data_IF_019455836849
#
_entry.id   IF_019455836849
#
_cell.length_a   1.000
_cell.length_b   1.000
_cell.length_c   1.000
_cell.angle_alpha   90.00
_cell.angle_beta   90.00
_cell.angle_gamma   90.00
#
_symmetry.space_group_name_H-M   'P 1'
#
loop_
_entity.id
_entity.type
_entity.pdbx_description
1 polymer ?
#
# COMPACT_ATOMS: atom_id res chain seq x y z
N UNK A 1 -11.28 -19.44 20.58
CA UNK A 1 -11.24 -17.97 19.92
C UNK A 1 -10.10 -18.60 18.82
N UNK A 2 -10.54 -18.26 17.81
CA UNK A 2 -9.60 -18.57 16.74
C UNK A 2 -8.74 -17.24 16.14
N UNK A 3 -7.68 -17.52 15.77
CA UNK A 3 -6.85 -16.68 15.23
C UNK A 3 -7.86 -15.00 14.50
N UNK A 4 -8.96 -15.39 14.06
CA UNK A 4 -9.42 -14.43 12.84
C UNK A 4 -10.58 -13.61 14.00
N UNK A 5 -11.02 -14.35 14.93
CA UNK A 5 -11.84 -13.58 16.04
C UNK A 5 -11.15 -12.30 16.37
N UNK A 6 -10.01 -12.86 16.85
CA UNK A 6 -9.05 -11.30 17.72
C UNK A 6 -8.11 -10.82 16.43
N UNK A 7 -8.11 -11.19 15.35
CA UNK A 7 -8.04 -9.82 13.79
C UNK A 7 -8.76 -8.68 13.87
N UNK A 8 -10.42 -9.55 13.85
CA UNK A 8 -11.74 -8.75 13.71
C UNK A 8 -12.06 -8.19 14.80
N UNK A 9 -11.25 -8.65 15.86
CA UNK A 9 -11.81 -7.73 17.70
C UNK A 9 -10.60 -6.68 17.26
N UNK A 10 -9.38 -6.33 17.13
CA UNK A 10 -8.43 -5.87 16.60
C UNK A 10 -8.74 -4.51 15.63
N UNK A 11 -9.12 -5.51 14.70
CA UNK A 11 -9.50 -4.22 13.47
C UNK A 11 -11.00 -3.24 14.02
N UNK A 12 -11.86 -3.79 14.39
CA UNK A 12 -12.96 -2.97 15.14
C UNK A 12 -12.33 -2.60 15.82
N UNK A 13 -11.43 -2.43 16.78
CA UNK A 13 -10.95 -1.73 18.09
C UNK A 13 -10.17 -0.39 17.61
N UNK A 14 -9.59 -0.44 16.50
CA UNK A 14 -8.75 0.20 15.56
C UNK A 14 -10.02 1.24 15.02
N UNK A 15 -11.19 0.43 14.37
CA UNK A 15 -12.08 1.10 13.93
C UNK A 15 -12.58 2.22 14.71
N UNK A 16 -13.51 1.51 15.85
CA UNK A 16 -13.97 2.65 17.40
C UNK A 16 -13.17 3.48 17.76
N UNK A 17 -11.73 3.30 17.69
CA UNK A 17 -10.76 4.65 18.26
C UNK A 17 -10.79 5.73 17.24
N UNK A 18 -11.21 4.85 15.82
CA UNK A 18 -11.26 6.56 14.87
C UNK A 18 -12.72 7.18 14.60
N UNK A 19 -14.21 6.27 15.09
CA UNK A 19 -15.16 6.84 15.25
C UNK A 19 -15.44 7.99 15.98
N UNK A 20 -15.39 9.48 15.43
CA UNK A 20 -15.84 10.39 15.46
C UNK A 20 -16.75 10.53 14.22
N UNK A 21 -18.07 10.28 14.50
CA UNK A 21 -19.01 9.99 13.44
C UNK A 21 -19.27 12.04 12.81
N UNK A 22 -19.46 11.56 11.57
CA UNK A 22 -20.29 12.67 11.11
C UNK A 22 -19.84 12.54 9.05
N UNK A 23 -20.77 11.75 8.38
CA UNK A 23 -21.15 12.11 7.09
C UNK A 23 -20.10 11.86 6.21
N UNK A 24 -19.17 11.35 6.27
CA UNK A 24 -18.09 11.17 5.23
C UNK A 24 -16.67 10.66 5.98
N UNK A 25 -17.00 9.51 6.35
CA UNK A 25 -16.21 8.33 6.92
C UNK A 25 -15.17 8.06 6.15
N UNK A 26 -13.52 9.14 6.33
CA UNK A 26 -12.51 8.63 5.15
C UNK A 26 -11.39 8.23 6.71
N UNK A 27 -11.06 7.34 6.45
CA UNK A 27 -10.02 6.52 6.88
C UNK A 27 -8.71 6.48 6.45
N UNK A 28 -7.41 7.06 6.66
CA UNK A 28 -6.19 7.07 6.66
C UNK A 28 -5.17 6.59 7.27
N UNK A 29 -4.17 5.41 6.81
CA UNK A 29 -3.50 4.77 7.17
C UNK A 29 -2.12 5.36 6.57
N UNK A 30 -0.89 5.64 7.06
CA UNK A 30 0.56 5.45 6.69
C UNK A 30 1.27 5.13 7.21
N UNK A 31 2.23 4.60 6.77
CA UNK A 31 3.32 3.43 6.88
C UNK A 31 4.59 3.67 6.30
N UNK A 32 5.55 3.87 7.07
CA UNK A 32 7.19 4.30 6.57
C UNK A 32 8.14 3.39 7.19
N UNK A 33 9.33 2.63 6.16
CA UNK A 33 10.31 1.84 6.97
C UNK A 33 11.42 3.19 6.61
N UNK A 34 12.15 3.41 7.84
CA UNK A 34 13.46 4.30 7.61
C UNK A 34 14.51 3.77 7.31
N UNK A 35 15.50 4.23 6.32
CA UNK A 35 16.79 3.87 5.73
C UNK A 35 17.65 4.59 6.38
N UNK A 36 17.23 5.71 7.24
CA UNK A 36 18.10 6.82 7.78
C UNK A 36 18.51 7.75 6.91
N UNK A 37 19.57 8.16 6.48
CA UNK A 37 20.20 8.87 5.48
C UNK A 37 20.03 8.58 4.38
N UNK A 38 19.56 7.19 3.65
CA UNK A 38 19.24 6.73 2.01
C UNK A 38 18.15 7.08 1.91
N UNK A 39 17.13 7.20 2.95
CA UNK A 39 15.61 8.24 2.74
C UNK A 39 14.69 6.17 3.33
N UNK A 40 13.51 6.19 2.28
CA UNK A 40 12.53 5.11 2.45
C UNK A 40 13.00 4.07 1.85
N UNK A 41 12.74 2.80 2.69
CA UNK A 41 12.88 1.44 2.12
C UNK A 41 11.48 0.91 1.40
N UNK A 42 10.85 1.06 2.58
CA UNK A 42 8.94 0.84 1.97
C UNK A 42 8.45 2.30 2.34
N UNK A 43 7.58 2.45 1.66
CA UNK A 43 5.91 3.40 2.27
C UNK A 43 4.87 2.22 1.93
N UNK A 44 3.99 2.77 2.68
CA UNK A 44 3.04 2.37 2.84
C UNK A 44 1.84 3.38 2.82
N UNK A 45 0.60 3.91 1.90
CA UNK A 45 -0.47 4.80 2.55
C UNK A 45 -1.59 3.94 1.89
N UNK A 46 -2.52 3.52 3.02
CA UNK A 46 -4.07 3.51 3.14
C UNK A 46 -5.00 4.34 2.90
N UNK A 47 -5.94 4.87 2.25
CA UNK A 47 -7.11 5.49 2.13
C UNK A 47 -8.40 4.31 2.21
N UNK A 48 -9.30 4.64 2.82
CA UNK A 48 -10.76 4.29 2.83
C UNK A 48 -11.75 5.26 3.00
N UNK A 49 -12.42 5.65 1.63
CA UNK A 49 -13.53 6.74 1.78
C UNK A 49 -14.75 5.70 1.37
N UNK A 50 -15.86 6.21 1.85
CA UNK A 50 -17.09 5.93 1.97
C UNK A 50 -18.19 7.39 2.03
N UNK A 51 -18.74 6.66 1.43
CA UNK A 51 -19.42 8.02 0.49
C UNK A 51 -21.18 7.51 -0.05
N UNK A 52 -21.66 8.21 0.89
CA UNK A 52 -23.76 7.75 0.32
C UNK A 52 -23.75 8.62 -1.57
N UNK A 53 -24.36 7.30 -1.59
CA UNK A 53 -24.31 7.64 -3.26
C UNK A 53 -25.57 6.82 -4.05
N UNK A 54 -26.71 7.72 -4.21
CA UNK A 54 -27.91 7.79 -4.28
C UNK A 54 -28.97 6.86 -3.66
N UNK A 55 -29.66 5.47 -4.44
CA UNK A 55 -30.25 4.58 -3.54
C UNK A 55 -29.03 3.94 -2.59
N UNK A 56 -27.68 4.00 -2.33
CA UNK A 56 -26.66 3.18 -1.74
C UNK A 56 -25.44 3.76 -1.41
N UNK A 57 -24.50 2.93 -1.17
CA UNK A 57 -23.27 3.39 -0.75
C UNK A 57 -22.21 2.84 -1.23
N UNK A 58 -21.46 4.03 -1.47
CA UNK A 58 -20.18 3.65 -2.48
C UNK A 58 -18.61 3.71 -1.24
N UNK A 59 -18.18 2.37 -1.55
CA UNK A 59 -16.97 2.35 -0.21
C UNK A 59 -15.75 2.44 -1.60
N UNK A 60 -14.73 2.77 -1.34
CA UNK A 60 -13.84 3.43 -2.22
C UNK A 60 -12.76 3.03 -1.21
N UNK A 61 -11.28 2.14 -1.36
CA UNK A 61 -10.37 1.57 -0.97
C UNK A 61 -9.10 2.07 -1.88
N UNK A 62 -8.06 2.87 -1.16
CA UNK A 62 -7.05 3.40 -2.41
C UNK A 62 -6.00 3.15 -1.51
N UNK A 63 -4.75 2.28 -2.01
CA UNK A 63 -3.68 1.79 -1.51
C UNK A 63 -2.56 1.92 -2.72
N UNK A 64 -1.27 2.64 -1.40
CA UNK A 64 -0.37 2.65 -2.47
C UNK A 64 0.91 2.24 -2.05
N UNK A 65 1.95 1.39 -2.75
CA UNK A 65 2.75 0.47 -2.04
C UNK A 65 3.98 1.23 -2.61
N UNK A 66 5.31 1.59 -2.00
CA UNK A 66 6.53 2.08 -3.04
C UNK A 66 7.44 1.22 -2.33
N UNK A 67 8.23 0.45 -2.99
CA UNK A 67 9.78 0.19 -2.36
C UNK A 67 10.89 0.14 -3.08
N UNK A 68 11.41 1.01 -2.27
CA UNK A 68 12.82 1.79 -3.27
C UNK A 68 14.11 0.82 -2.81
N UNK A 69 13.74 -0.58 -3.38
CA UNK A 69 14.94 -1.69 -2.90
C UNK A 69 16.27 -1.39 -3.73
N UNK A 70 15.95 -1.46 -5.01
CA UNK A 70 17.09 -0.74 -5.64
C UNK A 70 18.29 0.47 -5.65
N UNK A 71 17.39 1.49 -5.32
CA UNK A 71 17.61 3.22 -5.14
C UNK A 71 18.28 2.95 -2.92
N UNK A 72 17.55 2.19 -2.35
CA UNK A 72 17.82 2.26 -0.96
C UNK A 72 18.17 1.50 -0.32
N UNK A 73 17.73 0.00 -0.71
CA UNK A 73 18.04 -1.09 0.07
C UNK A 73 19.77 -1.23 -0.23
N UNK A 74 20.08 -1.46 -1.67
CA UNK A 74 21.35 -1.66 -2.29
C UNK A 74 22.90 -0.95 -1.43
N UNK A 75 22.37 0.04 -1.37
CA UNK A 75 23.82 1.27 -1.49
C UNK A 75 23.88 0.40 0.62
N UNK A 76 22.83 1.59 0.98
CA UNK A 76 22.38 0.42 3.09
C UNK A 76 23.22 -0.76 3.00
N UNK A 77 23.09 -1.87 2.26
CA UNK A 77 23.93 -2.78 2.75
C UNK A 77 25.12 -2.65 2.00
N UNK A 78 25.86 -2.13 1.03
CA UNK A 78 26.89 -2.40 0.78
C UNK A 78 27.91 -1.00 1.09
N UNK A 79 27.44 -0.37 2.41
CA UNK A 79 28.11 1.04 3.17
C UNK A 79 28.34 0.53 4.15
N UNK A 80 29.91 0.99 4.28
CA UNK A 80 30.49 0.21 5.70
C UNK A 80 29.74 0.45 7.04
N UNK A 81 29.86 -0.25 8.31
CA UNK A 81 29.42 -0.13 9.27
C UNK A 81 29.55 1.25 9.94
N UNK A 82 29.17 1.70 10.69
CA UNK A 82 29.35 3.17 10.99
C UNK A 82 30.21 2.65 12.30
N UNK A 83 31.37 3.78 12.48
CA UNK A 83 31.89 3.36 13.29
C UNK A 83 31.76 3.01 14.14
N UNK A 84 32.15 2.49 15.45
CA UNK A 84 31.42 2.58 16.81
C UNK A 84 31.60 3.72 17.70
N UNK A 85 30.30 4.12 18.06
CA UNK A 85 30.45 5.25 19.08
C UNK A 85 31.45 5.09 19.77
N UNK A 86 32.62 5.91 19.74
CA UNK A 86 33.69 6.42 21.15
C UNK A 86 32.70 5.68 22.53
N UNK A 87 32.79 4.84 23.51
CA UNK A 87 32.99 4.79 25.10
C UNK A 87 33.09 5.78 25.36
N UNK A 88 32.45 7.99 25.71
CA UNK A 88 32.59 8.52 26.61
C UNK A 88 33.28 7.82 27.88
N UNK A 89 34.11 7.00 28.23
CA UNK A 89 34.76 6.67 29.76
C UNK A 89 35.68 8.23 29.60
N UNK A 90 35.30 9.16 30.91
CA UNK A 90 35.51 10.55 30.77
C UNK A 90 34.34 11.73 31.53
N UNK A 91 34.64 12.19 32.57
CA UNK A 91 34.01 13.37 33.35
C UNK A 91 34.56 14.50 32.49
N UNK A 92 33.65 15.07 31.74
CA UNK A 92 33.08 16.49 31.70
C UNK A 92 32.30 17.36 31.62
N UNK A 93 32.16 18.29 33.17
CA UNK A 93 31.68 19.16 33.41
C UNK A 93 31.93 20.21 32.62
N UNK A 94 30.29 20.84 32.24
CA UNK A 94 30.73 21.81 31.21
C UNK A 94 30.34 22.10 29.73
N UNK A 95 29.51 22.52 29.31
CA UNK A 95 28.85 23.56 28.22
C UNK A 95 27.94 23.40 27.45
N UNK A 96 27.21 24.30 27.18
CA UNK A 96 26.41 24.94 26.04
C UNK A 96 24.95 24.16 25.48
N UNK A 97 24.63 24.90 26.12
CA UNK A 97 22.81 24.55 25.43
C UNK A 97 22.52 25.10 23.99
N UNK A 98 22.78 24.58 22.87
CA UNK A 98 22.10 24.85 21.40
C UNK A 98 22.37 23.71 20.95
N UNK A 99 21.25 23.23 19.75
CA UNK A 99 21.33 21.88 18.82
C UNK A 99 21.46 20.63 19.34
N UNK A 100 20.79 19.98 19.47
CA UNK A 100 19.39 19.89 17.85
C UNK A 100 18.35 18.73 18.30
N UNK A 101 17.38 18.81 17.54
CA UNK A 101 16.41 17.67 17.84
C UNK A 101 16.66 16.97 16.26
N UNK A 102 17.72 16.76 15.87
CA UNK A 102 18.09 15.43 15.68
C UNK A 102 18.69 14.18 15.76
N UNK A 103 18.42 13.82 17.00
CA UNK A 103 18.54 12.47 17.71
C UNK A 103 17.49 11.45 17.33
N UNK A 104 16.64 12.12 17.47
CA UNK A 104 16.03 10.81 17.92
C UNK A 104 15.51 10.13 16.00
N UNK A 105 15.64 11.04 14.78
CA UNK A 105 15.35 10.05 14.02
C UNK A 105 16.85 9.47 13.23
N UNK A 106 17.86 9.89 13.90
CA UNK A 106 19.32 8.96 13.62
C UNK A 106 19.26 8.16 14.25
N UNK A 107 18.52 7.38 15.24
CA UNK A 107 18.43 6.64 16.25
C UNK A 107 17.92 5.62 15.69
N UNK A 108 16.41 5.32 15.10
CA UNK A 108 15.68 5.05 14.37
C UNK A 108 15.99 4.35 13.31
N UNK A 109 16.58 5.23 12.74
CA UNK A 109 17.41 4.42 11.69
C UNK A 109 19.05 3.85 11.83
N UNK A 110 19.59 3.89 13.00
CA UNK A 110 20.55 3.34 13.41
C UNK A 110 19.98 1.85 13.70
N UNK A 111 18.86 1.77 14.35
CA UNK A 111 17.96 0.31 14.68
C UNK A 111 17.52 -0.27 13.59
N UNK A 112 16.77 0.73 12.77
CA UNK A 112 16.26 -0.25 11.53
C UNK A 112 17.26 -0.71 10.39
N UNK A 113 18.27 0.03 10.61
CA UNK A 113 19.88 -0.23 9.86
C UNK A 113 20.20 -1.77 10.09
N UNK A 114 20.28 -1.92 11.62
CA UNK A 114 21.16 -3.05 12.67
C UNK A 114 19.97 -3.91 11.98
N UNK A 115 19.20 -3.88 12.56
CA UNK A 115 17.55 -5.00 12.18
C UNK A 115 17.44 -5.37 10.87
N UNK A 116 17.41 -4.55 9.67
CA UNK A 116 17.66 -5.02 8.29
C UNK A 116 19.04 -5.73 8.01
N UNK A 117 20.54 -5.22 8.56
CA UNK A 117 21.54 -5.88 8.33
C UNK A 117 21.16 -7.29 9.23
N UNK A 118 20.71 -7.40 9.96
CA UNK A 118 20.39 -9.15 10.74
C UNK A 118 19.49 -9.96 10.48
N UNK A 119 18.74 -9.52 9.51
CA UNK A 119 17.85 -10.07 8.46
C UNK A 119 18.31 -10.22 7.24
N UNK A 120 19.13 -9.81 7.13
CA UNK A 120 19.50 -10.06 5.53
C UNK A 120 21.26 -11.04 5.71
N UNK A 121 21.75 -10.62 6.75
CA UNK A 121 22.84 -11.92 7.06
C UNK A 121 21.84 -13.34 7.19
N UNK A 122 20.88 -13.71 7.18
CA UNK A 122 20.29 -14.73 6.83
C UNK A 122 19.99 -14.83 5.53
N UNK A 123 21.17 -16.21 4.75
CA UNK A 123 21.16 -16.67 3.28
C UNK A 123 19.93 -16.80 3.02
N UNK A 124 19.11 -17.22 3.74
CA UNK A 124 17.85 -17.67 2.43
C UNK A 124 16.79 -16.20 3.06
N UNK A 125 16.79 -15.06 3.64
CA UNK A 125 16.33 -13.63 3.04
C UNK A 125 17.09 -13.42 2.38
N UNK A 126 18.58 -13.24 2.45
CA UNK A 126 19.11 -13.14 0.94
C UNK A 126 18.79 -13.30 -0.34
N UNK A 127 18.55 -15.20 -0.31
CA UNK A 127 18.23 -15.66 -1.65
C UNK A 127 16.58 -15.11 -2.24
N UNK A 128 15.66 -14.97 -1.39
CA UNK A 128 14.65 -14.48 -1.52
C UNK A 128 14.58 -13.03 -1.82
N UNK A 129 15.12 -11.76 -1.19
CA UNK A 129 15.35 -10.86 -1.40
C UNK A 129 15.83 -10.06 -2.64
N UNK A 130 16.85 -11.15 -3.44
CA UNK A 130 18.05 -11.04 -4.26
C UNK A 130 17.59 -10.44 -5.95
N UNK A 131 16.22 -11.17 -6.21
CA UNK A 131 15.21 -10.47 -7.16
C UNK A 131 14.88 -9.29 -7.09
N UNK A 132 14.23 -9.24 -5.59
CA UNK A 132 13.56 -7.98 -5.44
C UNK A 132 14.56 -6.94 -4.99
N UNK A 133 15.87 -7.03 -5.03
CA UNK A 133 16.75 -5.55 -4.90
C UNK A 133 17.12 -5.25 -6.13
N UNK A 134 16.50 -5.48 -7.19
CA UNK A 134 17.21 -5.24 -8.37
C UNK A 134 16.04 -4.73 -8.86
N UNK A 135 15.38 -4.08 -8.47
CA UNK A 135 13.79 -3.24 -9.11
C UNK A 135 13.37 -2.66 -7.26
N UNK A 136 12.94 -1.28 -8.19
CA UNK A 136 12.07 -0.35 -7.24
C UNK A 136 10.39 -0.47 -7.81
N UNK A 137 9.88 -0.79 -6.62
CA UNK A 137 8.34 -1.27 -7.08
C UNK A 137 7.70 -0.17 -7.01
N UNK A 138 6.52 0.04 -7.35
CA UNK A 138 5.23 1.30 -7.10
C UNK A 138 4.26 0.87 -7.50
N UNK A 139 3.38 0.32 -7.05
CA UNK A 139 1.97 -0.19 -6.93
C UNK A 139 1.12 0.47 -6.40
N UNK A 140 0.23 1.19 -6.93
CA UNK A 140 -1.71 1.60 -6.54
C UNK A 140 -2.50 0.60 -7.35
N UNK A 141 -3.16 0.12 -6.13
CA UNK A 141 -3.99 -0.14 -5.41
C UNK A 141 -5.59 0.29 -5.43
N UNK A 142 -6.35 0.30 -6.28
CA UNK A 142 -8.19 1.15 -5.86
C UNK A 142 -9.14 0.04 -6.06
N UNK A 143 -9.88 -0.22 -5.24
CA UNK A 143 -10.91 -0.97 -4.57
C UNK A 143 -12.61 -0.10 -4.99
N UNK A 144 -13.30 -0.26 -5.64
CA UNK A 144 -14.46 1.01 -5.35
C UNK A 144 -15.97 -1.08 -5.51
N UNK A 145 -16.48 -0.44 -4.28
CA UNK A 145 -17.53 -1.61 -4.09
C UNK A 145 -18.68 -0.23 -3.97
N UNK A 146 -19.81 -0.42 -4.29
CA UNK A 146 -21.18 0.01 -4.47
C UNK A 146 -22.56 -0.88 -4.43
N UNK A 147 -23.31 -0.39 -3.41
CA UNK A 147 -24.54 -0.84 -3.93
C UNK A 147 -25.90 -0.24 -3.95
N UNK A 148 -25.42 1.11 -4.66
CA UNK A 148 -26.11 1.60 -5.44
C UNK A 148 -26.58 1.35 -6.80
N UNK A 149 -27.81 1.61 -7.26
CA UNK A 149 -27.93 1.05 -8.69
C UNK A 149 -27.16 1.72 -9.93
N UNK A 150 -26.44 1.29 -10.48
CA UNK A 150 -25.33 1.69 -11.36
C UNK A 150 -25.91 1.70 -13.19
N UNK A 151 -25.88 1.94 -13.99
CA UNK A 151 -27.02 2.13 -15.19
C UNK A 151 -25.36 0.73 -16.11
N UNK A 152 -24.52 1.14 -15.75
CA UNK A 152 -23.31 -0.08 -16.32
C UNK A 152 -22.58 -1.11 -15.68
N UNK A 153 -23.38 -1.21 -14.43
CA UNK A 153 -22.78 -2.02 -13.17
C UNK A 153 -21.66 -1.60 -12.58
N UNK A 154 -20.47 -2.93 -12.37
CA UNK A 154 -18.89 -2.75 -12.15
C UNK A 154 -18.23 -1.64 -13.18
N UNK A 155 -18.84 -1.72 -14.07
CA UNK A 155 -17.97 -0.52 -15.15
C UNK A 155 -18.01 1.18 -14.69
N UNK A 156 -18.84 1.40 -14.32
CA UNK A 156 -18.88 2.70 -13.48
C UNK A 156 -17.96 3.07 -12.74
N UNK A 157 -17.59 1.89 -11.98
CA UNK A 157 -16.71 1.90 -10.76
C UNK A 157 -15.17 1.82 -10.90
N UNK A 158 -15.07 1.64 -12.44
CA UNK A 158 -13.33 1.80 -12.75
C UNK A 158 -12.93 2.60 -12.62
N UNK A 159 -11.74 3.46 -11.70
CA UNK A 159 -11.25 4.40 -11.14
C UNK A 159 -10.44 5.35 -12.73
N UNK A 160 -10.59 6.29 -13.08
CA UNK A 160 -9.67 7.06 -13.71
C UNK A 160 -10.01 6.73 -15.63
N UNK A 161 -11.21 6.13 -15.75
CA UNK A 161 -11.69 5.84 -17.17
C UNK A 161 -10.57 6.29 -18.15
N UNK A 162 -11.19 7.77 -18.38
CA UNK A 162 -10.74 8.82 -18.96
C UNK A 162 -8.94 9.03 -19.18
N UNK A 163 -7.96 8.86 -17.83
CA UNK A 163 -6.95 8.48 -18.21
C UNK A 163 -6.25 7.35 -18.86
N UNK A 164 -7.26 6.14 -18.28
CA UNK A 164 -6.85 4.94 -18.82
C UNK A 164 -7.21 5.05 -20.29
N UNK A 165 -8.17 5.95 -20.68
CA UNK A 165 -8.72 5.76 -22.45
C UNK A 165 -7.13 6.63 -22.97
N UNK A 166 -7.29 7.31 -22.31
CA UNK A 166 -6.21 8.43 -23.15
C UNK A 166 -4.35 7.40 -23.41
N UNK A 167 -4.16 6.77 -22.61
CA UNK A 167 -3.34 5.65 -22.39
C UNK A 167 -3.64 3.88 -23.45
N UNK A 168 -4.63 4.34 -24.13
CA UNK A 168 -5.47 3.13 -25.28
C UNK A 168 -5.64 2.05 -23.99
N UNK A 169 -5.93 1.95 -23.07
CA UNK A 169 -6.63 0.98 -22.19
C UNK A 169 -7.85 1.54 -22.06
N UNK A 170 -8.91 0.80 -22.83
CA UNK A 170 -10.51 0.56 -22.47
C UNK A 170 -10.79 -0.73 -22.30
N UNK A 171 -11.13 -1.18 -20.70
CA UNK A 171 -11.38 -1.86 -19.83
C UNK A 171 -13.17 -2.72 -21.19
N UNK A 172 -12.96 -3.41 -21.12
CA UNK A 172 -14.42 -4.11 -21.89
C UNK A 172 -15.30 -4.19 -20.84
N UNK A 173 -16.61 -4.01 -21.57
CA UNK A 173 -18.01 -3.90 -20.41
C UNK A 173 -18.17 -5.90 -20.86
N UNK A 174 -18.57 -6.33 -19.94
CA UNK A 174 -18.83 -7.89 -19.74
C UNK A 174 -19.59 -8.02 -18.72
N UNK A 175 -20.92 -8.89 -19.31
CA UNK A 175 -21.84 -9.75 -18.38
C UNK A 175 -20.77 -10.89 -17.47
N UNK A 176 -20.24 -10.34 -16.30
CA UNK A 176 -19.76 -11.47 -15.21
C UNK A 176 -18.19 -10.93 -14.57
N UNK A 177 -18.01 -11.90 -13.81
CA UNK A 177 -16.93 -11.57 -13.19
C UNK A 177 -15.53 -11.47 -14.03
N UNK A 178 -14.80 -10.48 -14.67
CA UNK A 178 -13.55 -10.17 -15.25
C UNK A 178 -12.51 -9.99 -14.96
N UNK A 179 -11.66 -10.28 -15.58
CA UNK A 179 -10.26 -9.26 -15.28
C UNK A 179 -9.82 -9.41 -16.39
N UNK A 180 -8.91 -8.09 -16.64
CA UNK A 180 -8.15 -7.43 -17.90
C UNK A 180 -6.95 -7.55 -17.51
N UNK A 181 -5.88 -7.07 -18.24
CA UNK A 181 -4.00 -6.92 -18.16
C UNK A 181 -4.24 -6.09 -19.37
N UNK A 182 -3.21 -5.37 -18.84
CA UNK A 182 -2.32 -4.27 -20.11
C UNK A 182 -0.63 -4.56 -19.25
N UNK A 183 0.42 -4.70 -20.34
CA UNK A 183 1.71 -4.46 -19.65
C UNK A 183 2.46 -3.45 -20.96
N UNK A 184 3.44 -2.60 -21.08
CA UNK A 184 4.12 -1.86 -21.60
C UNK A 184 5.51 -1.68 -20.56
N UNK A 185 6.54 -1.65 -21.96
CA UNK A 185 7.56 -1.32 -21.66
C UNK A 185 7.35 0.49 -21.20
N UNK A 186 8.37 1.29 -19.97
CA UNK A 186 8.66 2.26 -19.71
C UNK A 186 10.00 3.00 -19.89
N UNK A 187 10.29 4.66 -20.00
CA UNK A 187 11.94 4.73 -20.27
C UNK A 187 12.78 4.43 -19.42
N UNK A 188 12.11 3.56 -18.26
CA UNK A 188 13.16 3.45 -16.81
C UNK A 188 12.80 1.37 -16.81
N UNK A 189 11.79 1.06 -17.07
CA UNK A 189 11.59 -0.53 -16.84
C UNK A 189 10.25 -1.06 -17.36
N UNK A 190 9.21 -1.18 -16.67
CA UNK A 190 8.14 -1.94 -17.32
C UNK A 190 6.65 -1.43 -16.34
N UNK A 191 5.72 -1.50 -16.79
CA UNK A 191 4.23 -1.12 -16.26
C UNK A 191 3.39 -1.95 -16.30
N UNK A 192 2.64 -2.59 -15.40
CA UNK A 192 1.05 -3.47 -15.93
C UNK A 192 0.32 -2.44 -15.27
N UNK A 193 -0.74 -2.86 -15.57
CA UNK A 193 -2.53 -2.36 -15.51
C UNK A 193 -3.14 -3.66 -15.50
N UNK A 194 -3.91 -3.82 -14.40
CA UNK A 194 -4.83 -4.65 -14.08
C UNK A 194 -6.33 -3.98 -13.83
N UNK A 195 -7.41 -4.88 -14.10
CA UNK A 195 -8.49 -4.14 -13.72
C UNK A 195 -9.79 -6.04 -13.25
N UNK A 196 -9.73 -5.81 -12.66
CA UNK A 196 -11.56 -6.73 -11.88
C UNK A 196 -12.85 -5.92 -11.66
N UNK A 197 -13.27 -6.67 -12.65
CA UNK A 197 -15.00 -6.05 -12.00
C UNK A 197 -15.85 -7.49 -12.02
N UNK A 198 -16.73 -7.21 -11.14
CA UNK A 198 -17.73 -8.28 -10.20
C UNK A 198 -19.02 -7.61 -9.94
N UNK A 199 -19.91 -7.79 -10.54
CA UNK A 199 -21.31 -7.46 -10.49
C UNK A 199 -21.63 -8.87 -9.52
N UNK A 200 -23.44 -8.18 -9.08
CA UNK A 200 -23.93 -9.38 -7.98
C UNK A 200 -23.96 -10.57 -8.42
N UNK A 201 -24.68 -10.67 -10.10
CA UNK A 201 -25.19 -12.13 -10.56
C UNK A 201 -23.66 -12.78 -10.56
N UNK A 202 -22.59 -12.47 -10.54
CA UNK A 202 -21.06 -13.13 -10.10
C UNK A 202 -20.71 -13.44 -8.98
N UNK A 203 -21.38 -13.01 -8.04
CA UNK A 203 -21.27 -13.63 -6.72
C UNK A 203 -21.61 -14.93 -6.32
N UNK A 204 -21.19 -15.90 -5.44
CA UNK A 204 -21.39 -16.59 -4.49
C UNK A 204 -22.92 -16.64 -4.34
N UNK A 205 -23.81 -17.92 -4.67
CA UNK A 205 -25.09 -18.02 -4.38
C UNK A 205 -25.52 -17.57 -3.14
N UNK A 206 -25.00 -17.72 -1.87
CA UNK A 206 -25.17 -17.44 -0.57
C UNK A 206 -25.01 -15.86 0.12
N UNK A 207 -24.31 -15.65 -0.94
CA UNK A 207 -23.77 -14.01 -1.07
C UNK A 207 -25.40 -13.18 -1.84
N UNK A 208 -25.25 -13.48 -2.67
CA UNK A 208 -26.54 -12.85 -3.71
C UNK A 208 -27.63 -13.11 -2.61
N UNK A 209 -27.88 -14.56 -1.82
CA UNK A 209 -29.03 -14.51 -0.84
C UNK A 209 -29.02 -13.06 0.04
N UNK A 210 -27.91 -13.24 1.00
CA UNK A 210 -27.58 -12.22 1.42
C UNK A 210 -27.81 -11.09 1.38
N UNK A 211 -27.46 -10.46 0.40
CA UNK A 211 -27.51 -9.16 -0.09
C UNK A 211 -29.12 -9.03 -1.04
N UNK A 212 -29.95 -10.19 -0.73
CA UNK A 212 -31.87 -9.94 -1.22
C UNK A 212 -31.58 -9.01 -2.51
N UNK A 213 -32.37 -8.52 -2.68
CA UNK A 213 -32.76 -7.46 -3.43
C UNK A 213 -31.66 -6.31 -3.81
N UNK A 214 -31.02 -5.85 -2.96
CA UNK A 214 -29.90 -4.92 -3.07
C UNK A 214 -29.02 -5.05 -4.38
N UNK A 215 -28.17 -3.74 -5.10
CA UNK A 215 -27.85 -4.20 -5.71
C UNK A 215 -25.99 -3.96 -5.16
N UNK A 216 -25.21 -4.72 -6.21
CA UNK A 216 -24.20 -4.95 -5.70
C UNK A 216 -22.90 -4.70 -7.20
N UNK A 217 -21.64 -4.24 -6.76
CA UNK A 217 -21.22 -4.16 -8.11
C UNK A 217 -19.70 -3.44 -7.36
N UNK A 218 -18.62 -4.24 -7.80
CA UNK A 218 -16.96 -4.03 -7.50
C UNK A 218 -16.23 -3.81 -8.60
N UNK A 219 -15.31 -2.88 -8.51
CA UNK A 219 -14.40 -2.71 -9.41
C UNK A 219 -12.74 -2.69 -8.68
N UNK A 220 -11.86 -3.58 -9.26
CA UNK A 220 -10.44 -2.83 -8.52
C UNK A 220 -9.93 -3.04 -9.93
N UNK A 221 -8.67 -2.06 -9.45
CA UNK A 221 -7.68 -1.66 -10.77
C UNK A 221 -6.57 -1.74 -9.42
N UNK A 222 -5.24 -2.46 -10.18
CA UNK A 222 -4.23 -2.52 -9.71
C UNK A 222 -3.08 -2.03 -11.20
N UNK A 223 -2.41 -0.95 -10.34
CA UNK A 223 -1.25 -0.60 -11.67
C UNK A 223 -0.11 -0.49 -10.51
N UNK A 224 0.95 -1.45 -11.82
CA UNK A 224 2.19 -1.97 -11.19
C UNK A 224 3.20 -1.49 -11.75
N UNK A 225 4.57 -0.73 -11.38
CA UNK A 225 5.87 -0.06 -12.15
C UNK A 225 6.73 -0.81 -11.51
N UNK A 226 7.85 -1.23 -12.79
CA UNK A 226 8.73 -1.65 -12.01
C UNK A 226 9.80 -0.98 -12.95
N UNK A 227 10.97 -0.26 -11.65
CA UNK A 227 12.00 0.74 -12.53
C UNK A 227 13.48 -0.71 -11.76
N UNK A 228 14.23 -0.62 -13.46
CA UNK A 228 15.19 -1.23 -12.98
C UNK A 228 16.31 -0.10 -12.56
N UNK A 229 17.30 -0.26 -11.61
CA UNK A 229 18.44 0.78 -10.86
C UNK A 229 19.69 -0.04 -11.19
#
# INVERSE_FOLDING_TARGET
MSLIDRLRTRIDALAAGALGASGDDRLSFKAEIPAGVFGSILKLDVTVDTEAHGDGERVRLRAHVQTNFASVLRPMLAAPPPPPKPRRRGKQKGASASRALAPAASFVGQLARRGVRRAFANPIVQRLAEPLMKHDINSWIEISASTASLDRGAHDLIPKSDKLESMGIRPARHDGPHVESWSGATAQGSAQVSTLQIDKKSLPKNLQKRLGDQPFNLAAMIINTIEEK
#
